data_IF_488354958738
#
_entry.id   IF_488354958738
#
_cell.length_a   1.000
_cell.length_b   1.000
_cell.length_c   1.000
_cell.angle_alpha   90.00
_cell.angle_beta   90.00
_cell.angle_gamma   90.00
#
_symmetry.space_group_name_H-M   'P 1'
#
loop_
_entity.id
_entity.type
_entity.pdbx_description
1 polymer ?
#
# COMPACT_ATOMS: atom_id res chain seq x y z
N UNK A 1 2.12 23.60 14.37
CA UNK A 1 2.39 21.91 13.65
C UNK A 1 1.14 20.88 13.53
N UNK A 2 0.58 21.12 12.31
CA UNK A 2 -0.58 20.57 12.45
C UNK A 2 -0.45 18.79 12.62
N UNK A 3 -1.06 18.31 13.92
CA UNK A 3 -0.88 16.79 14.20
C UNK A 3 -2.28 16.05 13.53
N UNK A 4 -1.38 14.96 13.04
CA UNK A 4 -1.85 14.27 12.02
C UNK A 4 -3.00 13.13 12.64
N UNK A 5 -4.50 13.67 12.35
CA UNK A 5 -5.93 13.19 13.14
C UNK A 5 -5.68 11.51 12.24
N UNK A 6 -5.83 11.60 11.32
CA UNK A 6 -6.61 10.65 10.54
C UNK A 6 -5.34 9.93 9.76
N UNK A 7 -5.47 8.48 9.21
CA UNK A 7 -4.30 7.75 8.75
C UNK A 7 -4.27 8.21 6.94
N UNK A 8 -5.71 8.68 6.24
CA UNK A 8 -5.66 9.22 5.02
C UNK A 8 -5.36 10.68 5.23
N UNK A 9 -4.56 11.03 6.09
CA UNK A 9 -4.24 12.31 6.00
C UNK A 9 -2.50 11.83 5.70
N UNK A 10 -2.22 10.68 5.57
CA UNK A 10 -0.88 10.40 5.57
C UNK A 10 -0.55 10.18 4.36
N UNK A 11 0.93 11.00 3.86
CA UNK A 11 1.03 10.65 1.96
C UNK A 11 1.39 9.25 1.77
N UNK A 12 1.81 8.42 2.61
CA UNK A 12 2.08 7.14 2.27
C UNK A 12 0.82 5.89 2.21
N UNK A 13 -0.38 6.68 3.03
CA UNK A 13 -1.98 5.96 2.73
C UNK A 13 -1.90 6.98 1.34
N UNK A 14 -1.95 8.13 0.88
CA UNK A 14 -2.47 7.99 -0.51
C UNK A 14 -1.73 7.38 -1.62
N UNK A 15 -0.26 7.39 -1.54
CA UNK A 15 0.53 6.60 -2.73
C UNK A 15 -0.05 5.39 -2.58
N UNK A 16 -0.23 4.32 -1.69
CA UNK A 16 -0.68 2.89 -1.24
C UNK A 16 -2.02 3.05 -2.23
N UNK A 17 -2.99 3.95 -1.81
CA UNK A 17 -4.78 3.92 -2.25
C UNK A 17 -4.33 3.85 -4.10
N UNK A 18 -3.66 4.92 -4.86
CA UNK A 18 -3.24 5.06 -5.90
C UNK A 18 -2.45 4.29 -6.61
N UNK A 19 -1.54 3.21 -5.41
CA UNK A 19 -0.57 2.04 -6.43
C UNK A 19 -2.10 0.74 -6.31
N UNK A 20 -3.01 0.73 -5.51
CA UNK A 20 -4.30 -0.20 -5.32
C UNK A 20 -4.72 0.28 -6.54
N UNK A 21 -4.99 1.03 -7.19
CA UNK A 21 -6.34 1.60 -7.90
C UNK A 21 -5.28 1.75 -9.47
N UNK A 22 -4.27 1.75 -9.76
CA UNK A 22 -3.22 1.54 -10.63
C UNK A 22 -2.87 -0.35 -10.59
N UNK A 23 -3.07 -0.74 -9.76
CA UNK A 23 -2.91 -2.65 -9.88
C UNK A 23 -4.58 -3.09 -10.64
N UNK A 24 -5.14 -2.49 -10.12
CA UNK A 24 -7.10 -2.68 -10.55
C UNK A 24 -7.39 -2.44 -11.89
N UNK A 25 -6.67 -1.43 -12.51
CA UNK A 25 -6.68 -0.65 -14.12
C UNK A 25 -5.69 -1.45 -14.69
N UNK A 26 -4.38 -2.06 -14.21
CA UNK A 26 -3.10 -2.80 -15.22
C UNK A 26 -4.39 -4.65 -14.96
N UNK A 27 -4.60 -4.78 -14.16
CA UNK A 27 -5.41 -6.35 -14.43
C UNK A 27 -6.55 -6.01 -14.66
N UNK A 28 -7.27 -5.40 -15.45
CA UNK A 28 -8.74 -4.99 -15.89
C UNK A 28 -9.44 -6.28 -16.75
N UNK A 29 -7.91 -6.11 -17.64
CA UNK A 29 -8.50 -7.33 -18.87
C UNK A 29 -7.53 -8.89 -18.31
N UNK A 30 -7.29 -8.86 -17.26
CA UNK A 30 -6.46 -10.08 -16.73
C UNK A 30 -7.61 -11.32 -16.66
N UNK A 31 -7.32 -12.34 -17.34
CA UNK A 31 -8.19 -13.56 -17.90
C UNK A 31 -7.31 -14.70 -16.47
N UNK A 32 -6.55 -14.47 -16.18
CA UNK A 32 -6.19 -14.96 -15.10
C UNK A 32 -6.53 -14.54 -13.82
N UNK A 33 -7.74 -15.29 -12.94
CA UNK A 33 -8.65 -14.86 -11.78
C UNK A 33 -7.87 -14.94 -10.59
N UNK A 34 -6.74 -16.14 -10.58
CA UNK A 34 -6.39 -16.59 -9.53
C UNK A 34 -4.92 -15.60 -9.47
N UNK A 35 -4.45 -15.00 -10.03
CA UNK A 35 -3.56 -13.86 -10.45
C UNK A 35 -3.57 -12.60 -9.63
N UNK A 36 -4.70 -12.42 -10.61
CA UNK A 36 -5.49 -11.11 -10.46
C UNK A 36 -5.57 -10.75 -8.75
N UNK A 37 -6.69 -12.12 -8.06
CA UNK A 37 -6.81 -11.86 -7.03
C UNK A 37 -5.83 -11.78 -6.20
N UNK A 38 -4.24 -12.43 -6.37
CA UNK A 38 -3.42 -11.97 -5.23
C UNK A 38 -2.71 -11.17 -5.10
N UNK A 39 -2.42 -10.55 -6.79
CA UNK A 39 -2.28 -8.94 -6.86
C UNK A 39 -3.02 -7.47 -6.08
N UNK A 40 -4.02 -8.14 -6.09
CA UNK A 40 -5.27 -7.12 -5.55
C UNK A 40 -4.84 -7.24 -4.39
N UNK A 41 -5.40 -8.40 -4.00
CA UNK A 41 -5.28 -8.30 -2.19
C UNK A 41 -3.40 -8.08 -1.67
N UNK A 42 -2.15 -8.40 -2.26
CA UNK A 42 -1.54 -8.02 -2.02
C UNK A 42 -0.78 -6.07 -1.74
N UNK A 43 -2.01 -5.57 -2.69
CA UNK A 43 -2.06 -4.42 -2.60
C UNK A 43 -2.80 -3.97 -1.61
N UNK A 44 -3.76 -4.22 -1.76
CA UNK A 44 -5.01 -3.77 -0.47
C UNK A 44 -4.19 -4.00 0.91
N UNK A 45 -3.29 -5.25 1.14
CA UNK A 45 -2.78 -5.34 2.31
C UNK A 45 -1.58 -4.43 2.81
N UNK A 46 -0.90 -4.22 1.79
CA UNK A 46 -0.14 -2.60 2.11
C UNK A 46 -0.72 -0.85 2.09
N UNK A 47 -2.20 -0.96 1.73
CA UNK A 47 -2.85 -0.08 2.27
C UNK A 47 -3.30 -0.19 4.01
N UNK A 48 -3.42 -1.36 4.21
CA UNK A 48 -4.24 -1.47 5.08
C UNK A 48 -3.53 -1.46 5.93
N UNK A 49 -2.28 -2.29 6.52
CA UNK A 49 -1.02 -2.16 7.40
C UNK A 49 -0.47 -1.01 7.40
N UNK A 50 -0.80 0.11 6.39
CA UNK A 50 -0.59 1.66 6.43
C UNK A 50 -1.64 2.39 7.67
N UNK A 51 -2.74 2.22 7.38
CA UNK A 51 -4.04 2.36 8.51
C UNK A 51 -3.38 1.90 9.53
N UNK A 52 -3.60 0.15 9.64
CA UNK A 52 -3.45 -0.56 11.35
C UNK A 52 -2.44 0.29 11.92
N UNK A 53 -1.02 0.49 11.01
CA UNK A 53 0.37 0.80 11.72
C UNK A 53 0.28 2.38 12.08
N UNK A 54 -0.93 3.26 11.52
CA UNK A 54 -1.25 4.40 12.18
C UNK A 54 -2.33 4.58 13.37
N UNK A 55 -3.31 3.75 13.50
CA UNK A 55 -3.72 3.44 14.99
C UNK A 55 -3.19 2.99 15.87
N UNK A 56 -2.19 2.06 16.06
CA UNK A 56 -1.66 1.63 16.96
C UNK A 56 -0.29 2.64 17.36
N UNK A 57 -0.37 3.69 16.73
CA UNK A 57 0.18 4.59 17.73
C UNK A 57 2.20 4.47 17.60
N UNK A 58 2.35 3.96 16.72
CA UNK A 58 4.24 3.31 16.85
C UNK A 58 4.93 4.13 16.25
N UNK A 59 5.58 4.90 16.38
CA UNK A 59 6.21 5.81 15.88
C UNK A 59 7.95 5.19 15.03
N UNK A 60 8.09 3.57 15.21
CA UNK A 60 8.89 3.22 14.85
C UNK A 60 8.37 1.94 13.59
N UNK A 61 7.63 1.63 13.85
CA UNK A 61 6.93 0.43 12.98
C UNK A 61 7.03 1.69 11.32
N UNK A 62 6.40 3.10 11.67
CA UNK A 62 6.32 3.86 10.47
C UNK A 62 7.71 4.23 9.68
N UNK A 63 8.37 4.08 10.19
CA UNK A 63 10.15 3.90 9.73
C UNK A 63 10.71 3.10 8.69
N UNK A 64 10.06 1.66 9.34
CA UNK A 64 10.56 0.66 9.00
C UNK A 64 9.68 0.12 7.24
N UNK A 65 7.79 0.67 7.50
CA UNK A 65 7.64 0.38 6.49
C UNK A 65 7.72 1.64 5.03
N UNK A 66 8.12 2.60 5.55
CA UNK A 66 8.68 3.97 4.37
C UNK A 66 10.10 3.15 3.54
N UNK A 67 11.02 2.68 4.59
CA UNK A 67 11.95 1.75 3.19
C UNK A 67 11.52 0.58 2.81
N UNK A 68 10.20 -0.22 3.11
CA UNK A 68 9.94 -1.12 2.70
C UNK A 68 9.27 -0.62 0.91
N UNK A 69 8.53 0.95 1.25
CA UNK A 69 7.86 1.27 -0.17
C UNK A 69 8.87 1.63 -0.83
N UNK A 70 9.86 2.02 -0.25
CA UNK A 70 11.23 2.35 -1.27
C UNK A 70 12.17 1.51 -2.22
N UNK A 71 11.75 0.19 -1.11
CA UNK A 71 12.20 -1.10 -1.85
C UNK A 71 12.13 -1.50 -3.27
N UNK A 72 12.73 -1.41 -4.16
CA UNK A 72 12.90 -2.05 -5.49
C UNK A 72 12.20 -2.89 -5.43
N UNK A 73 12.14 -4.09 -4.59
CA UNK A 73 11.19 -5.17 -4.29
C UNK A 73 9.37 -5.28 -4.63
N UNK A 74 9.30 -4.14 -3.93
CA UNK A 74 7.78 -3.36 -4.57
C UNK A 74 7.35 -4.07 -6.01
N UNK A 75 8.80 -2.99 -6.90
CA UNK A 75 8.85 -2.72 -8.21
C UNK A 75 9.29 -3.97 -8.96
N UNK A 76 9.88 -4.72 -8.50
CA UNK A 76 9.76 -6.04 -9.22
C UNK A 76 8.90 -6.94 -8.76
N UNK A 77 8.26 -7.16 -7.41
CA UNK A 77 6.69 -8.21 -7.40
C UNK A 77 5.79 -6.93 -8.82
N UNK A 78 6.42 -6.25 -9.45
CA UNK A 78 5.32 -6.09 -10.22
C UNK A 78 5.73 -6.35 -12.14
N UNK A 79 6.86 -6.90 -12.03
CA UNK A 79 7.52 -7.45 -13.14
C UNK A 79 7.06 -9.11 -12.95
#
# INVERSE_FOLDING_TARGET
MVAIKRFEELVVWKESKELVIMIYDILKDCRDRDFKSQLNRAAISVMNNTAEGFERKSNKEFRQFYTFLKDPLVRYVLC
#
